data_IF_535067229251
#
_entry.id   IF_535067229251
#
_cell.length_a   1.000
_cell.length_b   1.000
_cell.length_c   1.000
_cell.angle_alpha   90.00
_cell.angle_beta   90.00
_cell.angle_gamma   90.00
#
_symmetry.space_group_name_H-M   'P 1'
#
loop_
_entity.id
_entity.type
_entity.pdbx_description
1 polymer ?
#
# COMPACT_ATOMS: atom_id res chain seq x y z
N UNK A 1 -24.42 12.40 3.74
CA UNK A 1 -25.04 11.99 2.28
C UNK A 1 -23.73 11.28 1.69
N UNK A 2 -24.06 9.86 1.69
CA UNK A 2 -22.73 8.98 0.99
C UNK A 2 -21.64 9.69 0.58
N UNK A 3 -20.38 9.24 1.74
CA UNK A 3 -19.39 9.16 0.84
C UNK A 3 -18.81 7.89 0.44
N UNK A 4 -19.63 7.74 -1.05
CA UNK A 4 -19.84 6.34 -1.88
C UNK A 4 -18.08 6.57 -1.95
N UNK A 5 -17.31 5.35 -1.21
CA UNK A 5 -16.16 5.03 -1.41
C UNK A 5 -16.31 4.10 -2.70
N UNK A 6 -15.54 4.38 -3.09
CA UNK A 6 -15.03 3.73 -4.95
C UNK A 6 -14.42 2.22 -4.35
N UNK A 7 -14.61 1.66 -3.68
CA UNK A 7 -13.96 0.26 -3.19
C UNK A 7 -13.06 -0.41 -4.52
N UNK A 8 -13.80 0.07 -5.94
CA UNK A 8 -13.24 -0.54 -6.89
C UNK A 8 -12.13 -0.17 -7.37
N UNK A 9 -11.94 1.08 -7.27
CA UNK A 9 -11.23 1.95 -7.62
C UNK A 9 -10.15 1.60 -6.75
N UNK A 10 -9.97 1.84 -5.22
CA UNK A 10 -9.42 1.52 -4.25
C UNK A 10 -8.57 -0.12 -4.17
N UNK A 11 -9.60 -0.72 -4.55
CA UNK A 11 -9.02 -2.41 -4.13
C UNK A 11 -8.13 -2.58 -5.49
N UNK A 12 -8.58 -2.20 -6.48
CA UNK A 12 -7.78 -2.25 -7.80
C UNK A 12 -6.54 -1.83 -7.81
N UNK A 13 -6.32 -0.31 -7.72
CA UNK A 13 -4.97 0.08 -7.44
C UNK A 13 -4.39 -0.20 -6.10
N UNK A 14 -5.04 -0.27 -4.89
CA UNK A 14 -4.26 -0.62 -3.68
C UNK A 14 -3.71 -2.23 -3.12
N UNK A 15 -4.19 -3.31 -3.62
CA UNK A 15 -4.08 -4.35 -3.92
C UNK A 15 -2.83 -4.94 -4.80
N UNK A 16 -2.13 -4.59 -5.74
CA UNK A 16 -1.62 -5.20 -6.83
C UNK A 16 -0.11 -4.57 -5.79
N UNK A 17 -0.42 -3.11 -5.48
CA UNK A 17 1.08 -2.72 -4.95
C UNK A 17 0.77 -2.63 -3.38
N UNK A 18 0.22 -3.27 -3.19
CA UNK A 18 0.42 -3.87 -1.56
C UNK A 18 0.68 -5.32 -2.04
N UNK A 19 0.82 -6.18 -2.62
CA UNK A 19 1.32 -7.49 -3.00
C UNK A 19 2.75 -7.29 -3.14
N UNK A 20 3.30 -6.33 -4.56
CA UNK A 20 4.40 -6.15 -4.26
C UNK A 20 5.23 -5.60 -2.94
N UNK A 21 5.05 -4.72 -2.38
CA UNK A 21 5.15 -4.26 -1.05
C UNK A 21 5.64 -5.85 0.11
N UNK A 22 4.69 -6.45 0.26
CA UNK A 22 4.75 -7.77 0.91
C UNK A 22 5.79 -8.40 0.14
N UNK A 23 6.25 -8.77 -1.14
CA UNK A 23 6.85 -9.49 -2.01
C UNK A 23 8.59 -8.51 -1.37
N UNK A 24 8.61 -7.56 -1.02
CA UNK A 24 10.03 -6.45 -1.12
C UNK A 24 10.24 -6.59 0.53
N UNK A 25 9.10 -6.53 1.15
CA UNK A 25 9.62 -7.18 2.76
C UNK A 25 9.73 -8.12 3.13
N UNK A 26 9.73 -9.24 2.41
CA UNK A 26 10.20 -10.92 2.26
C UNK A 26 11.86 -10.65 1.48
N UNK A 27 12.35 -9.92 0.56
CA UNK A 27 13.10 -10.13 0.20
C UNK A 27 14.73 -9.81 1.28
N UNK A 28 15.96 -9.76 0.95
CA UNK A 28 17.07 -9.77 2.10
C UNK A 28 17.42 -8.14 1.67
N UNK A 29 16.93 -7.56 1.09
CA UNK A 29 16.80 -6.15 0.72
C UNK A 29 17.23 -5.34 2.24
N UNK A 30 18.27 -4.51 2.54
CA UNK A 30 18.00 -3.89 3.51
C UNK A 30 17.09 -2.71 4.61
N UNK A 31 17.07 -3.16 5.92
CA UNK A 31 15.98 -2.57 6.28
C UNK A 31 15.01 -0.94 5.50
N UNK A 32 16.26 0.06 5.53
CA UNK A 32 16.21 1.23 5.06
C UNK A 32 15.62 0.78 4.23
N UNK A 33 16.15 0.82 2.58
CA UNK A 33 15.82 0.33 1.37
C UNK A 33 13.60 -0.02 1.35
N UNK A 34 13.66 -0.98 2.30
CA UNK A 34 12.17 -1.58 2.33
C UNK A 34 11.38 -0.32 2.25
N UNK A 35 12.07 0.63 3.56
CA UNK A 35 11.43 1.95 3.62
C UNK A 35 10.81 2.78 3.13
N UNK A 36 11.97 2.42 1.71
CA UNK A 36 12.17 3.74 0.93
C UNK A 36 11.46 3.53 -0.08
N UNK A 37 11.09 2.05 -0.24
CA UNK A 37 10.25 1.44 -1.60
C UNK A 37 9.02 1.29 -0.99
N UNK A 38 8.27 1.47 0.60
CA UNK A 38 7.48 1.61 0.96
C UNK A 38 6.82 3.31 0.32
N UNK A 39 7.43 4.08 1.14
CA UNK A 39 7.32 5.43 0.49
C UNK A 39 6.55 5.82 -1.13
N UNK A 40 7.93 5.27 -2.26
CA UNK A 40 7.65 4.91 -3.28
C UNK A 40 6.38 4.38 -4.02
N UNK A 41 6.36 3.44 -3.03
CA UNK A 41 4.93 2.63 -3.48
C UNK A 41 3.82 3.45 -3.19
N UNK A 42 3.56 4.12 -1.63
CA UNK A 42 2.80 4.98 -1.02
C UNK A 42 1.98 6.22 -2.20
N UNK A 43 3.85 6.92 -2.44
CA UNK A 43 3.01 8.07 -3.28
C UNK A 43 2.88 7.23 -5.30
N UNK A 44 3.36 5.91 -5.19
CA UNK A 44 2.74 5.83 -6.56
C UNK A 44 1.24 5.29 -6.65
N UNK A 45 0.81 5.12 -4.87
CA UNK A 45 -0.99 4.45 -4.88
C UNK A 45 -1.50 5.73 -4.91
N UNK A 46 -0.96 7.01 -4.30
CA UNK A 46 -1.64 8.48 -4.36
C UNK A 46 -1.83 8.63 -6.20
N UNK A 47 -0.53 9.11 -6.41
CA UNK A 47 -0.87 9.06 -8.03
C UNK A 47 -2.17 8.09 -8.83
N UNK A 48 -1.96 7.29 -8.92
CA UNK A 48 -2.76 6.23 -9.18
C UNK A 48 -4.30 6.50 -9.31
N UNK A 49 -4.78 6.94 -7.77
CA UNK A 49 -5.97 7.05 -7.08
C UNK A 49 -6.46 8.49 -7.79
N UNK A 50 -5.40 9.22 -7.36
CA UNK A 50 -5.64 10.69 -7.75
C UNK A 50 -6.29 10.95 -9.43
N UNK A 51 -5.56 9.87 -10.31
CA UNK A 51 -6.03 10.64 -11.36
C UNK A 51 -7.03 9.48 -11.85
N UNK A 52 -7.51 8.83 -11.07
CA UNK A 52 -8.59 8.15 -11.40
C UNK A 52 -10.58 8.31 -10.51
N UNK A 53 -9.81 9.06 -9.14
CA UNK A 53 -10.50 9.38 -8.42
C UNK A 53 -10.21 11.14 -7.60
N UNK A 54 -10.54 12.24 -8.08
CA UNK A 54 -9.58 13.05 -7.31
C UNK A 54 -10.37 13.50 -5.48
N UNK A 55 -11.43 12.52 -5.16
CA UNK A 55 -12.12 12.27 -3.95
C UNK A 55 -10.76 11.83 -2.96
N UNK A 56 -10.10 12.87 -1.72
CA UNK A 56 -9.53 12.93 -0.65
C UNK A 56 -9.56 11.59 -0.14
N UNK A 57 -10.44 10.89 0.41
CA UNK A 57 -11.21 9.78 1.20
C UNK A 57 -10.08 8.74 0.31
N UNK A 58 -11.00 8.50 -0.84
CA UNK A 58 -10.42 7.40 -1.49
C UNK A 58 -8.73 7.09 -1.70
N UNK A 59 -8.35 8.12 -1.47
CA UNK A 59 -6.17 8.23 -1.89
C UNK A 59 -6.17 7.65 -0.80
N UNK A 60 -6.42 8.09 0.73
CA UNK A 60 -6.14 8.32 2.08
C UNK A 60 -6.63 6.72 2.26
N UNK A 61 -7.84 5.84 2.23
CA UNK A 61 -8.53 4.81 2.27
C UNK A 61 -7.16 3.89 1.16
N UNK A 62 -6.50 4.07 0.09
CA UNK A 62 -5.69 3.56 -0.84
C UNK A 62 -4.51 3.27 -0.29
N UNK A 63 -4.06 4.28 0.12
CA UNK A 63 -2.45 4.62 0.83
C UNK A 63 -2.64 3.76 2.25
N UNK A 64 -3.70 3.92 2.78
CA UNK A 64 -3.79 3.05 4.48
C UNK A 64 -3.62 1.50 4.54
N UNK A 65 -4.19 0.92 3.15
CA UNK A 65 -4.52 -0.93 3.18
C UNK A 65 -2.99 -0.58 2.61
N UNK A 66 -2.47 0.14 1.52
CA UNK A 66 -0.96 -0.30 1.11
C UNK A 66 -0.05 -0.48 2.84
N UNK A 67 -0.30 0.30 3.30
CA UNK A 67 0.38 0.79 4.45
C UNK A 67 0.33 -0.42 5.73
N UNK A 68 -0.89 -0.80 5.77
CA UNK A 68 -1.35 -1.63 6.94
C UNK A 68 -1.13 -3.09 6.55
N UNK A 69 -0.91 -3.52 4.97
CA UNK A 69 -0.22 -4.74 4.40
C UNK A 69 0.60 -4.75 4.11
N UNK A 70 1.50 -3.76 4.55
CA UNK A 70 2.82 -3.53 4.23
C UNK A 70 3.79 -3.91 6.13
N UNK A 71 3.31 -3.18 6.86
CA UNK A 71 3.27 -3.60 8.34
C UNK A 71 2.79 -4.50 8.80
N UNK A 72 2.03 -5.55 8.38
CA UNK A 72 1.63 -6.82 8.60
C UNK A 72 2.67 -7.66 8.07
N UNK A 73 3.10 -7.55 6.63
CA UNK A 73 4.43 -8.24 5.86
C UNK A 73 5.68 -7.89 7.06
N UNK A 74 5.82 -6.68 7.82
CA UNK A 74 6.85 -6.56 8.25
C UNK A 74 6.83 -6.95 9.31
N UNK A 75 5.74 -7.26 10.06
CA UNK A 75 6.11 -7.81 11.10
C UNK A 75 5.87 -9.31 11.27
N UNK A 76 4.97 -9.77 10.32
CA UNK A 76 4.98 -11.55 9.97
C UNK A 76 6.51 -11.88 9.56
N UNK A 77 7.21 -11.22 9.08
CA UNK A 77 8.79 -11.98 9.09
C UNK A 77 9.53 -11.85 10.30
N UNK A 78 9.35 -10.08 11.04
CA UNK A 78 9.94 -10.37 11.89
C UNK A 78 9.48 -11.60 13.26
N UNK A 79 8.35 -12.16 13.01
CA UNK A 79 7.99 -12.98 14.23
C UNK A 79 8.37 -14.78 13.70
N UNK A 80 9.71 -14.45 12.58
CA UNK A 80 10.15 -15.75 11.92
C UNK A 80 8.98 -16.70 11.00
N UNK A 81 7.79 -16.33 11.00
CA UNK A 81 7.48 -16.66 9.64
C UNK A 81 8.04 -16.25 8.61
N UNK A 82 8.92 -17.28 8.05
CA UNK A 82 9.87 -17.39 7.02
C UNK A 82 10.99 -16.22 7.25
#
# INVERSE_FOLDING_TARGET
MEEEYDWNIILRNSLPVSAVMAFVFFTNIGNNLKWISLILALAATCLMVYFQSRKKHNIFTAMAIVLLVSLIAHSLRKFGFF
#
